data_IF_884215490151
#
_entry.id   IF_884215490151
#
_cell.length_a   1.000
_cell.length_b   1.000
_cell.length_c   1.000
_cell.angle_alpha   90.00
_cell.angle_beta   90.00
_cell.angle_gamma   90.00
#
_symmetry.space_group_name_H-M   'P 1'
#
loop_
_entity.id
_entity.type
_entity.pdbx_description
1 polymer ?
#
# COMPACT_ATOMS: atom_id res chain seq x y z
N UNK A 1 20.27 17.81 0.09
CA UNK A 1 18.76 17.98 -0.13
C UNK A 1 18.47 16.98 0.03
N UNK A 2 17.13 17.10 0.69
CA UNK A 2 16.07 16.00 0.79
C UNK A 2 15.75 15.36 0.21
N UNK A 3 14.94 13.95 -0.02
CA UNK A 3 14.76 13.69 -0.94
C UNK A 3 13.40 13.43 -0.62
N UNK A 4 12.33 13.62 -1.93
CA UNK A 4 11.03 14.00 -1.94
C UNK A 4 9.95 12.72 -0.75
N UNK A 5 9.74 12.97 0.56
CA UNK A 5 8.65 11.57 0.71
C UNK A 5 7.49 11.87 0.89
N UNK A 6 6.31 11.99 0.53
CA UNK A 6 5.35 11.84 1.06
C UNK A 6 4.72 12.20 2.28
N UNK A 7 3.95 12.63 2.81
CA UNK A 7 3.26 12.33 3.94
C UNK A 7 2.34 11.21 3.81
N UNK A 8 2.31 10.77 5.23
CA UNK A 8 1.15 9.43 4.95
C UNK A 8 -0.30 9.70 5.81
N UNK A 9 -1.26 9.65 5.63
CA UNK A 9 -2.61 9.54 6.47
C UNK A 9 -2.36 8.53 7.36
N UNK A 10 -2.83 8.63 8.84
CA UNK A 10 -2.90 8.54 10.08
C UNK A 10 -3.68 7.10 9.64
N UNK A 11 -4.57 6.75 9.02
CA UNK A 11 -5.29 5.56 8.86
C UNK A 11 -4.90 4.64 7.45
N UNK A 12 -4.23 5.03 6.61
CA UNK A 12 -3.65 4.39 5.84
C UNK A 12 -3.22 3.35 5.57
N UNK A 13 -1.96 3.02 6.92
CA UNK A 13 -1.40 1.86 7.15
C UNK A 13 -1.98 1.00 8.07
N UNK A 14 -3.67 1.52 8.82
CA UNK A 14 -3.73 0.86 10.25
C UNK A 14 -4.48 -0.84 9.37
N UNK A 15 -3.81 -2.00 10.21
CA UNK A 15 -3.87 -3.12 10.05
C UNK A 15 -4.90 -3.85 9.74
N UNK A 16 -5.53 -4.84 9.31
CA UNK A 16 -6.45 -5.34 8.30
C UNK A 16 -6.85 -5.80 9.84
N UNK A 17 -8.33 -5.90 10.64
CA UNK A 17 -8.53 -6.55 11.98
C UNK A 17 -10.11 -7.19 11.36
N UNK A 18 -10.11 -8.40 11.84
CA UNK A 18 -11.54 -9.25 11.32
C UNK A 18 -12.71 -8.23 12.44
N UNK A 19 -12.62 -7.29 12.82
CA UNK A 19 -13.98 -6.32 13.17
C UNK A 19 -14.26 -5.17 11.74
N UNK A 20 -13.14 -5.18 11.16
CA UNK A 20 -13.07 -4.04 10.15
C UNK A 20 -13.17 -4.77 9.01
N UNK A 21 -12.25 -5.86 8.71
CA UNK A 21 -12.16 -6.37 7.49
C UNK A 21 -12.04 -7.79 7.45
N UNK A 22 -13.03 -8.16 7.79
CA UNK A 22 -13.13 -9.94 7.99
C UNK A 22 -12.82 -10.90 6.88
N UNK A 23 -13.26 -10.31 5.31
CA UNK A 23 -13.26 -11.07 4.38
C UNK A 23 -11.30 -10.79 3.80
N UNK A 24 -11.42 -9.64 3.91
CA UNK A 24 -9.85 -9.65 3.98
C UNK A 24 -9.04 -10.67 4.66
N UNK A 25 -8.84 -10.89 6.16
CA UNK A 25 -8.62 -11.25 7.36
C UNK A 25 -8.27 -12.35 6.71
N UNK A 26 -9.43 -13.16 6.48
CA UNK A 26 -10.11 -14.86 6.03
C UNK A 26 -9.44 -15.23 4.80
N UNK A 27 -9.35 -14.42 3.46
CA UNK A 27 -8.77 -14.59 2.35
C UNK A 27 -7.14 -14.94 2.81
N UNK A 28 -6.72 -13.90 3.47
CA UNK A 28 -5.15 -13.98 3.70
C UNK A 28 -5.02 -14.14 4.41
N UNK A 29 -5.40 -15.08 5.35
CA UNK A 29 -4.93 -15.34 6.85
C UNK A 29 -3.15 -16.14 6.92
N UNK A 30 -2.92 -16.65 5.98
CA UNK A 30 -1.41 -17.34 6.43
C UNK A 30 -0.42 -16.45 5.97
N UNK A 31 -0.96 -15.08 5.21
CA UNK A 31 -0.06 -14.40 4.89
C UNK A 31 -0.60 -13.04 5.66
N UNK A 32 -0.94 -12.73 6.35
CA UNK A 32 -1.80 -11.28 6.69
C UNK A 32 -0.37 -10.90 7.04
N UNK A 33 0.59 -11.17 8.10
CA UNK A 33 1.90 -10.56 8.23
C UNK A 33 2.79 -10.11 7.38
N UNK A 34 2.64 -10.57 5.88
CA UNK A 34 3.36 -10.33 4.76
C UNK A 34 2.55 -8.92 3.59
N UNK A 35 0.98 -9.34 3.82
CA UNK A 35 0.37 -8.09 3.44
C UNK A 35 0.73 -7.01 4.12
N UNK A 36 0.51 -7.05 5.92
CA UNK A 36 0.98 -5.54 6.44
C UNK A 36 2.54 -5.16 6.07
N UNK A 37 3.46 -5.90 5.64
CA UNK A 37 4.79 -5.39 5.31
C UNK A 37 4.63 -5.15 4.10
N UNK A 38 4.18 -5.97 3.19
CA UNK A 38 4.14 -5.21 2.04
C UNK A 38 2.96 -3.94 1.41
N UNK A 39 2.33 -3.78 1.87
CA UNK A 39 1.60 -2.65 2.55
C UNK A 39 2.32 -1.25 2.87
N UNK A 40 3.19 -1.56 3.85
CA UNK A 40 4.62 -0.33 4.35
C UNK A 40 5.36 -0.31 2.97
N UNK A 41 5.66 -1.08 2.65
CA UNK A 41 7.10 -0.96 1.07
C UNK A 41 6.15 -0.65 -0.02
N UNK A 42 4.92 -0.62 -0.21
CA UNK A 42 4.31 0.19 -1.24
C UNK A 42 4.10 1.60 -0.94
N UNK A 43 3.60 1.70 0.53
CA UNK A 43 3.32 2.90 0.79
C UNK A 43 4.65 3.85 1.00
N UNK A 44 5.76 3.38 1.15
CA UNK A 44 7.35 3.81 1.04
C UNK A 44 7.67 4.23 -0.32
N UNK A 45 7.06 3.23 -1.41
CA UNK A 45 7.81 3.47 -2.75
C UNK A 45 6.95 4.53 -3.62
N UNK A 46 5.32 4.34 -3.23
CA UNK A 46 4.51 5.66 -3.66
C UNK A 46 5.12 7.19 -3.07
N UNK A 47 5.65 6.99 -1.72
CA UNK A 47 5.81 8.25 -1.05
C UNK A 47 7.32 9.12 -1.68
N UNK A 48 7.90 8.38 -2.55
CA UNK A 48 9.04 8.76 -2.66
C UNK A 48 8.58 8.93 -4.32
N UNK A 49 7.75 9.39 -4.76
CA UNK A 49 7.32 9.60 -6.09
C UNK A 49 6.78 11.29 -6.20
N UNK A 50 7.56 12.48 -6.54
CA UNK A 50 7.53 13.19 -6.68
C UNK A 50 5.45 13.61 -6.95
N UNK A 51 5.02 13.04 -7.61
CA UNK A 51 4.00 13.34 -7.94
C UNK A 51 2.52 13.17 -6.68
N UNK A 52 3.28 12.50 -5.38
CA UNK A 52 2.87 11.57 -4.65
C UNK A 52 3.13 12.50 -3.32
N UNK A 53 2.18 13.44 -2.96
CA UNK A 53 2.05 14.53 -1.65
C UNK A 53 2.03 14.05 -0.58
N UNK A 54 0.74 13.47 -0.70
CA UNK A 54 -0.17 12.85 0.63
C UNK A 54 -0.69 11.12 0.28
N UNK A 55 -0.22 10.65 1.32
CA UNK A 55 -0.61 8.74 0.83
C UNK A 55 -2.13 8.90 1.64
N UNK A 56 -3.45 8.84 1.22
CA UNK A 56 -4.55 8.89 1.75
C UNK A 56 -5.19 6.88 1.91
N UNK A 57 -4.70 6.40 0.88
CA UNK A 57 -5.08 4.86 1.24
C UNK A 57 -3.92 4.00 0.61
N UNK A 58 -3.25 3.09 1.41
CA UNK A 58 -2.78 1.63 1.03
C UNK A 58 -3.21 0.56 1.28
N UNK A 59 -3.90 -0.29 0.14
CA UNK A 59 -4.48 -1.29 0.42
C UNK A 59 -4.13 -2.41 -0.92
N UNK A 60 -4.88 -3.84 -0.60
CA UNK A 60 -4.08 -4.53 -1.20
C UNK A 60 -5.22 -4.75 -2.09
N UNK A 61 -5.20 -5.37 -3.33
CA UNK A 61 -6.02 -5.35 -4.49
C UNK A 61 -7.05 -6.40 -4.55
N UNK A 62 -8.52 -5.97 -4.95
CA UNK A 62 -9.07 -6.89 -4.92
C UNK A 62 -8.32 -8.17 -5.93
N UNK A 63 -7.79 -7.67 -7.11
CA UNK A 63 -7.36 -9.00 -7.64
C UNK A 63 -6.05 -10.15 -7.20
N UNK A 64 -5.49 -9.79 -6.10
CA UNK A 64 -4.69 -10.39 -5.63
C UNK A 64 -5.33 -12.00 -5.50
N UNK A 65 -4.26 -12.90 -5.73
CA UNK A 65 -4.48 -14.03 -4.54
C UNK A 65 -3.05 -14.40 -4.05
N UNK A 66 -3.49 -15.17 -2.93
CA UNK A 66 -3.09 -15.85 -1.84
C UNK A 66 -1.38 -15.94 -1.99
N UNK A 67 -0.83 -16.54 -3.69
CA UNK A 67 -0.03 -16.55 -4.39
C UNK A 67 0.67 -15.24 -5.21
N UNK A 68 -0.22 -14.36 -5.00
CA UNK A 68 0.24 -13.39 -6.08
C UNK A 68 -0.22 -11.94 -5.56
N UNK A 69 0.10 -11.56 -4.72
CA UNK A 69 -0.26 -10.19 -3.79
C UNK A 69 0.13 -9.10 -5.09
N UNK A 70 -1.08 -7.92 -4.84
CA UNK A 70 -0.87 -7.31 -5.60
C UNK A 70 -2.14 -5.96 -4.57
N UNK A 71 -1.32 -4.38 -4.80
CA UNK A 71 -1.27 -3.57 -3.75
C UNK A 71 -1.99 -1.86 -4.73
N UNK A 72 -2.21 -1.72 -4.43
CA UNK A 72 -2.49 0.01 -5.04
C UNK A 72 -2.22 0.90 -3.66
N UNK A 73 -1.66 2.23 -3.93
CA UNK A 73 -1.70 3.43 -3.14
C UNK A 73 -2.36 4.63 -3.69
N UNK A 74 -3.30 4.67 -3.23
CA UNK A 74 -3.90 6.45 -3.66
C UNK A 74 -3.38 7.80 -2.84
N UNK A 75 -2.93 8.37 -3.65
CA UNK A 75 -2.30 9.22 -3.07
C UNK A 75 -3.00 11.14 -3.78
N UNK A 76 -2.86 12.44 -2.98
CA UNK A 76 -2.92 13.26 -3.64
C UNK A 76 -1.75 14.28 -4.15
N UNK A 77 -1.77 14.35 -5.46
CA UNK A 77 -0.85 15.21 -6.07
C UNK A 77 -0.99 16.88 -5.35
N UNK A 78 -0.30 17.97 -5.85
CA UNK A 78 0.17 19.24 -5.42
C UNK A 78 -1.26 19.82 -5.65
N UNK A 79 -2.27 19.62 -6.80
CA UNK A 79 -3.18 20.26 -7.00
C UNK A 79 -4.12 19.57 -6.09
N UNK A 80 -3.98 18.38 -5.57
CA UNK A 80 -5.41 18.02 -4.54
C UNK A 80 -6.14 16.85 -5.18
N UNK A 81 -5.24 16.79 -6.45
CA UNK A 81 -6.29 15.64 -7.69
C UNK A 81 -6.01 13.77 -7.32
N UNK A 82 -6.48 13.38 -7.19
CA UNK A 82 -5.57 11.64 -6.61
C UNK A 82 -5.17 11.22 -7.83
N UNK A 83 -4.05 10.96 -7.39
CA UNK A 83 -3.09 9.41 -7.69
C UNK A 83 -3.28 7.94 -7.94
N UNK A 84 -3.41 6.98 -8.63
CA UNK A 84 -2.69 5.74 -7.81
C UNK A 84 -2.00 5.58 -8.82
N UNK A 85 -0.98 4.19 -7.91
CA UNK A 85 -0.16 3.85 -8.33
C UNK A 85 -0.54 2.22 -7.79
N UNK A 86 -0.10 1.38 -8.37
CA UNK A 86 -0.19 -0.18 -8.31
C UNK A 86 0.76 -0.87 -8.37
N UNK A 87 1.51 -1.65 -7.40
CA UNK A 87 2.41 -2.60 -7.22
C UNK A 87 1.84 -4.40 -7.32
N UNK A 88 2.71 -4.62 -7.41
CA UNK A 88 2.74 -6.78 -7.49
C UNK A 88 3.79 -7.24 -6.50
N UNK A 89 3.48 -8.19 -6.07
CA UNK A 89 4.46 -8.61 -4.72
C UNK A 89 5.92 -8.48 -5.15
N UNK A 90 6.37 -8.79 -6.90
CA UNK A 90 7.38 -8.95 -7.29
C UNK A 90 8.21 -7.70 -7.64
N UNK A 91 7.44 -6.48 -7.12
CA UNK A 91 7.75 -5.19 -7.57
C UNK A 91 8.39 -4.53 -6.08
N UNK A 92 7.74 -5.14 -5.23
CA UNK A 92 7.81 -4.56 -3.72
C UNK A 92 9.06 -5.84 -3.25
N UNK A 93 9.47 -6.75 -3.61
CA UNK A 93 10.08 -7.65 -3.22
C UNK A 93 11.63 -7.24 -3.26
N UNK A 94 12.65 -6.77 -2.56
CA UNK A 94 13.75 -6.55 -2.49
C UNK A 94 14.74 -7.76 -3.15
N UNK A 95 15.27 -7.59 -3.58
CA UNK A 95 16.68 -8.49 -4.74
C UNK A 95 17.66 -8.60 -3.85
N UNK A 96 17.62 -9.43 -3.59
CA UNK A 96 18.50 -10.45 -2.73
C UNK A 96 20.17 -10.16 -3.08
#
# INVERSE_FOLDING_TARGET
>A
MSAHQAAINAGALTPYSEDQAPGLVSRFAARLDEVEAFRQLAANSAAANPDCQVISMVEVASTSASDDLRFWVECSDANGDPVRYNFSEADLTPEG
#
